data_IF_492661994098
#
_entry.id   IF_492661994098
#
_cell.length_a   1.000
_cell.length_b   1.000
_cell.length_c   1.000
_cell.angle_alpha   90.00
_cell.angle_beta   90.00
_cell.angle_gamma   90.00
#
_symmetry.space_group_name_H-M   'P 1'
#
loop_
_entity.id
_entity.type
_entity.pdbx_description
1 polymer ?
#
# COMPACT_ATOMS: atom_id res chain seq x y z
N UNK A 1 15.23 -5.07 -23.29
CA UNK A 1 14.86 -6.07 -22.10
C UNK A 1 13.44 -6.43 -21.95
N UNK A 2 12.97 -7.88 -22.11
CA UNK A 2 11.82 -8.63 -22.25
C UNK A 2 11.09 -8.11 -21.42
N UNK A 3 11.39 -8.10 -19.76
CA UNK A 3 10.56 -7.75 -18.37
C UNK A 3 9.36 -6.43 -18.55
N UNK A 4 10.41 -5.34 -18.82
CA UNK A 4 9.66 -4.15 -19.14
C UNK A 4 8.98 -4.29 -20.38
N UNK A 5 8.94 -4.69 -21.44
CA UNK A 5 8.07 -4.97 -22.56
C UNK A 5 6.70 -5.30 -21.91
N UNK A 6 6.70 -6.73 -21.91
CA UNK A 6 5.66 -7.42 -21.13
C UNK A 6 5.05 -6.34 -19.49
N UNK A 7 6.00 -6.14 -18.96
CA UNK A 7 5.49 -4.96 -17.90
C UNK A 7 4.60 -3.67 -18.51
N UNK A 8 4.94 -3.31 -19.84
CA UNK A 8 4.20 -2.14 -20.31
C UNK A 8 2.82 -2.67 -21.16
N UNK A 9 3.02 -3.89 -21.30
CA UNK A 9 1.82 -4.05 -22.11
C UNK A 9 0.67 -4.50 -20.97
N UNK A 10 1.13 -4.83 -19.52
CA UNK A 10 0.34 -4.95 -18.69
C UNK A 10 -0.43 -3.16 -18.15
N UNK A 11 -0.13 -2.44 -18.69
CA UNK A 11 -0.32 -1.48 -18.26
C UNK A 11 -0.48 -0.65 -17.24
N UNK A 12 0.52 -1.27 -15.94
CA UNK A 12 0.19 -0.95 -14.73
C UNK A 12 0.08 0.20 -13.87
N UNK A 13 0.70 1.76 -15.03
CA UNK A 13 1.05 2.71 -14.56
C UNK A 13 0.13 4.04 -14.66
N UNK A 14 -0.14 4.29 -14.38
CA UNK A 14 -0.79 6.02 -15.20
C UNK A 14 -0.18 6.76 -15.19
N UNK A 15 -0.28 7.57 -16.40
CA UNK A 15 1.06 8.68 -16.38
C UNK A 15 1.08 9.84 -15.68
N UNK A 16 -0.59 9.68 -15.64
CA UNK A 16 -1.12 11.37 -14.23
C UNK A 16 -0.72 11.10 -12.86
N UNK A 17 -0.28 9.70 -12.66
CA UNK A 17 -0.62 9.04 -11.28
C UNK A 17 0.74 10.37 -10.77
N UNK A 18 0.59 11.32 -10.06
CA UNK A 18 1.77 12.29 -9.62
C UNK A 18 2.17 11.87 -8.19
N UNK A 19 3.33 10.58 -8.14
CA UNK A 19 3.34 10.09 -6.54
C UNK A 19 4.85 10.23 -6.43
N UNK A 20 5.07 11.01 -5.07
CA UNK A 20 6.01 10.64 -4.33
C UNK A 20 6.77 9.48 -3.61
N UNK A 21 7.93 9.01 -4.20
CA UNK A 21 8.07 7.77 -3.16
C UNK A 21 8.67 8.39 -1.72
N UNK A 22 7.00 7.75 -0.84
CA UNK A 22 7.54 7.67 0.43
C UNK A 22 8.24 7.46 0.89
N UNK A 23 9.32 7.88 1.56
CA UNK A 23 10.75 7.31 2.58
C UNK A 23 9.91 7.37 4.10
N UNK A 24 10.60 6.37 4.39
CA UNK A 24 10.36 5.27 5.83
C UNK A 24 8.93 6.00 6.65
N UNK A 25 8.08 6.27 6.14
CA UNK A 25 6.89 6.37 6.90
C UNK A 25 6.31 5.16 8.00
N UNK A 26 5.84 5.27 9.05
CA UNK A 26 5.29 4.33 9.53
C UNK A 26 3.96 4.13 9.24
N UNK A 27 3.56 2.44 9.85
CA UNK A 27 2.12 2.32 8.92
C UNK A 27 1.02 3.01 10.00
N UNK A 28 0.06 3.39 9.45
CA UNK A 28 -1.21 3.53 10.24
C UNK A 28 -1.72 2.78 11.06
N UNK A 29 -1.48 2.94 12.22
CA UNK A 29 -2.73 1.81 13.41
C UNK A 29 -4.02 1.58 12.85
N UNK A 30 -4.66 0.79 12.95
CA UNK A 30 -5.61 0.30 12.73
C UNK A 30 -6.67 -0.04 14.41
N UNK A 31 -7.65 0.88 14.54
CA UNK A 31 -8.24 1.14 15.99
C UNK A 31 -9.08 -0.20 16.36
N UNK A 32 -8.60 -0.74 17.38
CA UNK A 32 -9.11 -1.90 18.03
C UNK A 32 -10.12 -1.57 18.68
N UNK A 33 -11.65 -2.25 19.39
CA UNK A 33 -11.97 -2.02 21.26
C UNK A 33 -10.96 -3.02 21.73
N UNK A 34 -11.07 -2.93 23.26
CA UNK A 34 -10.14 -3.05 24.16
C UNK A 34 -10.60 -4.81 24.55
N UNK A 35 -9.36 -5.35 24.73
CA UNK A 35 -9.14 -6.76 25.29
C UNK A 35 -11.05 -7.39 26.05
N UNK A 36 -10.77 -6.11 27.16
CA UNK A 36 -11.83 -6.18 27.82
C UNK A 36 -13.60 -6.15 27.04
N UNK A 37 -13.57 -5.55 25.92
CA UNK A 37 -15.02 -5.31 25.99
C UNK A 37 -14.85 -6.46 24.55
N UNK A 38 -13.71 -6.83 23.72
CA UNK A 38 -14.04 -8.00 22.55
C UNK A 38 -14.26 -9.33 22.96
N UNK A 39 -13.66 -9.56 24.32
CA UNK A 39 -13.96 -10.83 25.01
C UNK A 39 -15.46 -11.34 25.43
N UNK A 40 -16.35 -10.16 25.39
CA UNK A 40 -17.68 -10.64 26.04
C UNK A 40 -19.07 -10.54 24.96
N UNK A 41 -18.62 -9.75 23.92
CA UNK A 41 -19.30 -9.88 22.50
C UNK A 41 -18.85 -10.43 21.38
N UNK A 42 -20.23 -10.78 20.30
CA UNK A 42 -19.34 -10.55 19.42
C UNK A 42 -19.26 -9.46 18.07
N UNK A 43 -19.50 -8.61 18.76
CA UNK A 43 -19.32 -7.10 17.79
C UNK A 43 -18.06 -7.54 16.92
N UNK A 44 -17.36 -6.70 15.78
CA UNK A 44 -16.50 -6.17 15.10
C UNK A 44 -15.73 -5.96 15.94
N UNK A 45 -14.22 -5.74 15.93
CA UNK A 45 -13.15 -5.41 16.96
C UNK A 45 -12.48 -4.66 16.18
N UNK A 46 -12.47 -4.65 15.30
CA UNK A 46 -11.58 -4.19 14.37
C UNK A 46 -12.08 -2.96 13.14
N UNK A 47 -11.83 -1.79 13.67
CA UNK A 47 -12.81 -0.74 13.42
C UNK A 47 -12.51 -0.29 12.09
N UNK A 48 -11.48 -0.76 11.18
CA UNK A 48 -11.02 -0.24 10.46
C UNK A 48 -10.36 0.84 10.07
N UNK A 49 -9.68 1.66 8.79
CA UNK A 49 -8.76 3.15 8.59
C UNK A 49 -10.34 3.84 8.50
N UNK A 50 -10.13 4.89 8.84
CA UNK A 50 -11.10 6.30 8.44
C UNK A 50 -10.65 6.86 6.60
N UNK A 51 -11.10 7.10 5.81
CA UNK A 51 -11.35 7.03 4.96
C UNK A 51 -9.52 8.29 4.27
N UNK A 52 -9.32 8.96 5.65
CA UNK A 52 -7.98 10.11 5.60
C UNK A 52 -7.04 8.85 5.71
N UNK A 53 -7.05 8.01 6.61
CA UNK A 53 -6.11 7.34 7.36
C UNK A 53 -5.77 5.78 6.29
N UNK A 54 -7.15 5.45 5.23
CA UNK A 54 -6.38 4.39 4.37
C UNK A 54 -5.87 5.13 2.65
N UNK A 55 -6.31 6.34 2.35
CA UNK A 55 -5.75 7.45 1.51
C UNK A 55 -4.18 7.15 2.24
N UNK A 56 -3.99 7.44 3.05
CA UNK A 56 -2.54 7.46 3.57
C UNK A 56 -1.33 6.14 3.66
N UNK A 57 -1.92 5.40 4.45
CA UNK A 57 -1.43 3.64 4.26
C UNK A 57 -1.26 3.62 2.78
N UNK A 58 -2.76 4.13 2.09
CA UNK A 58 -2.64 3.29 0.30
C UNK A 58 -1.13 4.22 -0.08
N UNK A 59 -1.09 5.32 0.25
CA UNK A 59 -0.44 6.49 -0.49
C UNK A 59 1.71 5.85 -0.33
N UNK A 60 1.76 4.67 0.58
CA UNK A 60 2.88 4.25 1.00
C UNK A 60 3.47 2.80 0.15
N UNK A 61 2.26 2.78 -0.76
CA UNK A 61 2.58 1.58 -1.48
C UNK A 61 3.82 1.99 -2.75
N UNK A 62 4.86 1.39 -2.98
CA UNK A 62 6.52 1.51 -3.68
C UNK A 62 5.97 1.13 -4.99
N UNK A 63 4.43 0.48 -5.58
CA UNK A 63 4.40 -0.19 -6.58
C UNK A 63 5.00 -1.30 -7.24
N UNK A 64 5.23 -2.73 -6.76
CA UNK A 64 6.55 -3.44 -6.74
C UNK A 64 7.40 -3.37 -7.88
N UNK A 65 6.52 -3.31 -9.50
CA UNK A 65 7.14 -3.36 -10.83
C UNK A 65 8.02 -2.48 -11.16
N UNK A 66 7.84 -0.85 -9.93
CA UNK A 66 9.19 0.26 -10.47
C UNK A 66 10.40 -0.79 -9.43
N UNK A 67 10.17 -1.45 -8.29
CA UNK A 67 10.88 -1.82 -7.42
C UNK A 67 11.57 -2.80 -8.96
N UNK A 68 11.56 -3.35 -9.43
CA UNK A 68 11.80 -4.80 -9.97
C UNK A 68 12.28 -4.21 -11.24
N UNK A 69 11.91 -3.03 -12.15
CA UNK A 69 12.51 -2.59 -13.13
C UNK A 69 13.79 -2.02 -12.74
N UNK A 70 13.74 -1.16 -11.67
CA UNK A 70 15.27 -0.48 -10.72
C UNK A 70 16.48 -1.28 -10.92
N UNK A 71 15.92 -2.63 -9.98
CA UNK A 71 16.94 -3.38 -9.76
C UNK A 71 17.38 -4.44 -10.79
N UNK A 72 16.58 -4.40 -12.01
CA UNK A 72 17.01 -5.48 -12.97
C UNK A 72 17.91 -4.48 -14.18
N UNK A 73 17.69 -3.03 -14.20
CA UNK A 73 18.08 -2.36 -14.86
C UNK A 73 19.63 -1.89 -14.64
N UNK A 74 20.25 -2.37 -13.29
CA UNK A 74 21.48 -2.49 -12.39
C UNK A 74 22.41 -3.80 -13.05
N UNK A 75 21.96 -4.66 -13.46
CA UNK A 75 22.53 -6.27 -14.09
C UNK A 75 23.01 -5.53 -15.61
#
# INVERSE_FOLDING_TARGET
KILEKIIGELKPFDINEKRRIPGGVKRTPIKHDPPEKRKTNFEEYTKGFTKEEAIFEASRCLRCYRVVTFAYDKQ
#
